data_IF_705607304322
#
_entry.id   IF_705607304322
#
_cell.length_a   1.000
_cell.length_b   1.000
_cell.length_c   1.000
_cell.angle_alpha   90.00
_cell.angle_beta   90.00
_cell.angle_gamma   90.00
#
_symmetry.space_group_name_H-M   'P 1'
#
loop_
_entity.id
_entity.type
_entity.pdbx_description
1 polymer ?
#
# COMPACT_ATOMS: atom_id res chain seq x y z
N UNK A 1 -17.96 -17.91 -44.44
CA UNK A 1 -17.13 -17.07 -44.87
C UNK A 1 -17.34 -16.05 -44.00
N UNK A 2 -17.87 -15.36 -43.71
CA UNK A 2 -18.44 -14.55 -42.48
C UNK A 2 -18.69 -15.05 -41.21
N UNK A 3 -19.38 -16.31 -40.88
CA UNK A 3 -19.28 -16.88 -39.35
C UNK A 3 -17.62 -17.41 -39.47
N UNK A 4 -17.19 -17.67 -40.24
CA UNK A 4 -15.83 -18.54 -39.79
C UNK A 4 -14.89 -16.94 -39.95
N UNK A 5 -14.89 -15.40 -40.27
CA UNK A 5 -14.32 -14.41 -39.91
C UNK A 5 -14.37 -14.18 -38.41
N UNK A 6 -16.16 -14.20 -38.15
CA UNK A 6 -16.06 -13.88 -36.77
C UNK A 6 -15.85 -14.87 -35.64
N UNK A 7 -15.58 -16.03 -35.92
CA UNK A 7 -15.08 -17.22 -35.12
C UNK A 7 -13.74 -16.64 -34.71
N UNK A 8 -12.88 -16.65 -35.84
CA UNK A 8 -11.51 -16.27 -35.82
C UNK A 8 -10.94 -14.83 -35.02
N UNK A 9 -11.99 -13.82 -35.54
CA UNK A 9 -11.43 -12.71 -34.62
C UNK A 9 -12.14 -13.20 -32.90
N UNK A 10 -13.14 -13.85 -32.56
CA UNK A 10 -13.74 -14.07 -31.14
C UNK A 10 -12.46 -14.97 -30.51
N UNK A 11 -11.83 -15.86 -31.28
CA UNK A 11 -10.53 -16.61 -30.98
C UNK A 11 -9.88 -15.73 -30.64
N UNK A 12 -9.42 -14.47 -31.67
CA UNK A 12 -8.46 -13.65 -31.43
C UNK A 12 -8.54 -13.41 -30.44
N UNK A 13 -9.58 -12.69 -29.85
CA UNK A 13 -9.85 -11.59 -28.57
C UNK A 13 -9.48 -12.35 -27.74
N UNK A 14 -10.21 -13.61 -27.85
CA UNK A 14 -10.04 -14.67 -26.34
C UNK A 14 -8.63 -14.99 -25.73
N UNK A 15 -7.92 -14.89 -26.66
CA UNK A 15 -6.10 -15.14 -26.53
C UNK A 15 -5.89 -13.81 -26.01
N UNK A 16 -5.69 -13.06 -26.66
CA UNK A 16 -5.54 -11.42 -26.18
C UNK A 16 -6.13 -10.83 -25.13
N UNK A 17 -7.13 -11.34 -24.62
CA UNK A 17 -7.66 -11.15 -23.20
C UNK A 17 -7.01 -12.02 -22.00
N UNK A 18 -6.89 -13.20 -22.02
CA UNK A 18 -6.26 -14.26 -21.72
C UNK A 18 -4.67 -13.44 -21.38
N UNK A 19 -3.80 -13.35 -22.38
CA UNK A 19 -2.43 -12.72 -22.16
C UNK A 19 -2.54 -11.52 -21.35
N UNK A 20 -3.17 -10.73 -21.60
CA UNK A 20 -3.87 -9.94 -20.78
C UNK A 20 -3.83 -9.27 -19.62
N UNK A 21 -4.80 -10.84 -19.15
CA UNK A 21 -4.88 -10.97 -17.27
C UNK A 21 -4.06 -11.79 -17.22
N UNK A 22 -2.64 -12.34 -17.57
CA UNK A 22 -1.75 -12.99 -17.21
C UNK A 22 -0.37 -11.97 -16.96
N UNK A 23 -0.55 -10.73 -17.98
CA UNK A 23 0.66 -10.03 -17.97
C UNK A 23 -0.17 -8.48 -16.05
N UNK A 24 -1.31 -8.65 -16.12
CA UNK A 24 -1.89 -7.64 -15.57
C UNK A 24 -1.84 -8.18 -13.98
N UNK A 25 -1.61 -9.74 -13.92
CA UNK A 25 -1.66 -10.48 -12.46
C UNK A 25 0.04 -10.25 -12.54
N UNK A 26 1.10 -10.38 -13.16
CA UNK A 26 2.35 -10.82 -12.91
C UNK A 26 2.64 -9.42 -12.93
N UNK A 27 2.17 -7.99 -13.41
CA UNK A 27 2.17 -6.22 -12.58
C UNK A 27 1.86 -6.24 -10.97
N UNK A 28 0.80 -6.57 -10.64
CA UNK A 28 0.49 -6.95 -9.81
C UNK A 28 1.11 -7.86 -8.49
N UNK A 29 1.66 -9.06 -8.86
CA UNK A 29 2.60 -9.37 -8.20
C UNK A 29 3.72 -8.67 -7.94
N UNK A 30 4.50 -7.91 -8.61
CA UNK A 30 5.13 -6.54 -8.54
C UNK A 30 5.29 -5.82 -8.54
N UNK A 31 3.52 -5.07 -8.17
CA UNK A 31 3.59 -3.58 -7.90
C UNK A 31 4.11 -3.48 -5.92
N UNK A 32 3.67 -4.89 -5.27
CA UNK A 32 3.88 -4.95 -3.64
C UNK A 32 5.70 -4.53 -3.49
N UNK A 33 6.26 -5.39 -4.59
CA UNK A 33 8.18 -5.49 -4.49
C UNK A 33 8.04 -4.09 -4.54
N UNK A 34 7.91 -3.44 -5.97
CA UNK A 34 8.34 -2.11 -6.07
C UNK A 34 7.21 -0.65 -5.57
N UNK A 35 6.42 -1.30 -4.59
CA UNK A 35 5.92 -0.40 -3.96
C UNK A 35 7.28 0.46 -3.19
N UNK A 36 7.12 1.81 -3.47
CA UNK A 36 7.88 2.81 -3.06
C UNK A 36 8.09 2.88 -1.97
N UNK A 37 7.15 2.52 -0.82
CA UNK A 37 7.16 2.27 0.51
C UNK A 37 8.39 1.23 1.16
N UNK A 38 9.07 0.27 0.19
CA UNK A 38 9.47 -0.70 0.37
C UNK A 38 11.11 -0.46 0.08
N UNK A 39 11.21 0.41 -0.70
CA UNK A 39 12.29 1.46 -1.61
C UNK A 39 12.66 2.18 -0.60
N UNK A 40 11.96 3.03 0.06
CA UNK A 40 12.65 4.31 1.14
C UNK A 40 13.63 4.02 2.63
N UNK A 41 14.18 4.08 2.74
CA UNK A 41 15.33 3.72 3.83
C UNK A 41 14.37 3.67 5.17
N UNK A 42 14.83 3.18 6.43
CA UNK A 42 13.77 3.38 7.75
C UNK A 42 14.40 4.50 8.35
N UNK A 43 15.11 5.48 7.85
CA UNK A 43 15.46 6.25 8.72
C UNK A 43 14.91 7.79 7.93
N UNK A 44 14.49 7.95 7.25
CA UNK A 44 13.75 9.07 6.10
C UNK A 44 11.84 8.48 6.62
N UNK A 45 11.27 6.84 6.76
CA UNK A 45 10.38 6.45 7.44
C UNK A 45 10.24 7.15 8.90
N UNK A 46 11.50 7.03 9.54
CA UNK A 46 11.32 7.48 10.68
C UNK A 46 11.44 9.51 11.10
N UNK A 47 12.18 9.70 10.26
CA UNK A 47 12.00 11.52 10.26
C UNK A 47 10.38 11.71 9.77
N UNK A 48 9.60 11.41 8.77
CA UNK A 48 8.73 11.33 8.58
C UNK A 48 7.28 11.36 10.35
N UNK A 49 7.99 9.87 10.41
CA UNK A 49 6.79 9.67 11.95
C UNK A 49 7.13 11.04 12.56
N UNK A 50 8.92 11.73 13.13
CA UNK A 50 8.86 12.28 13.76
C UNK A 50 8.60 13.59 13.49
N UNK A 51 8.39 14.27 12.13
CA UNK A 51 8.11 15.61 11.90
C UNK A 51 7.03 15.20 12.52
N UNK A 52 5.95 14.57 11.92
CA UNK A 52 4.38 14.49 11.91
C UNK A 52 4.08 14.20 13.35
N UNK A 53 4.60 13.82 14.30
CA UNK A 53 4.23 13.50 15.72
C UNK A 53 3.54 14.74 16.21
N UNK A 54 3.87 15.92 16.30
CA UNK A 54 3.54 16.78 17.31
C UNK A 54 2.48 17.28 16.64
N UNK A 55 2.34 17.58 15.39
CA UNK A 55 0.47 17.51 14.70
C UNK A 55 -0.20 16.25 15.05
N UNK A 56 0.11 15.35 15.03
CA UNK A 56 -0.76 14.39 15.04
C UNK A 56 -1.00 13.82 16.75
N UNK A 57 -0.10 14.22 17.80
CA UNK A 57 -0.98 14.34 19.40
C UNK A 57 -2.11 15.24 19.45
N UNK A 58 -2.16 16.68 18.12
CA UNK A 58 -3.01 17.43 18.45
C UNK A 58 -4.54 16.74 17.63
N UNK A 59 -4.32 16.27 16.97
CA UNK A 59 -5.54 15.58 15.76
C UNK A 59 -6.55 14.48 16.62
N UNK A 60 -5.77 14.42 17.90
CA UNK A 60 -7.02 13.13 18.50
C UNK A 60 -8.40 13.93 18.77
N UNK A 61 -8.78 14.84 18.52
CA UNK A 61 -10.05 15.53 19.10
C UNK A 61 -11.23 15.31 18.06
N UNK A 62 -11.00 14.34 16.97
CA UNK A 62 -12.11 14.46 15.86
C UNK A 62 -13.44 13.30 15.80
N UNK A 63 -13.96 13.42 16.60
CA UNK A 63 -14.94 12.55 16.45
C UNK A 63 -15.37 10.76 16.58
N UNK A 64 -14.55 10.09 16.27
CA UNK A 64 -14.65 8.93 16.68
C UNK A 64 -14.70 7.94 17.74
N UNK A 65 -15.10 7.05 17.85
CA UNK A 65 -15.16 6.66 19.36
C UNK A 65 -14.03 5.34 19.87
N UNK A 66 -13.60 5.07 18.82
CA UNK A 66 -12.27 4.15 19.18
C UNK A 66 -10.63 5.17 18.52
N UNK A 67 -10.56 5.76 19.64
CA UNK A 67 -9.04 6.28 19.48
C UNK A 67 -7.69 5.82 19.96
N UNK A 68 -7.61 4.88 19.03
CA UNK A 68 -6.17 4.18 18.71
C UNK A 68 -5.47 5.91 18.88
N UNK A 69 -4.76 5.69 19.87
CA UNK A 69 -3.53 6.42 20.18
C UNK A 69 -2.48 6.49 18.95
N UNK A 70 -2.45 7.53 18.21
CA UNK A 70 -1.37 7.83 16.56
C UNK A 70 -0.14 6.64 16.55
N UNK A 71 0.59 6.14 17.82
CA UNK A 71 1.57 5.14 17.44
C UNK A 71 0.88 3.98 16.89
N UNK A 72 -0.10 3.69 17.05
CA UNK A 72 -0.59 2.21 17.17
C UNK A 72 -1.66 2.40 15.36
N UNK A 73 -1.59 3.83 15.36
CA UNK A 73 -2.27 4.16 13.70
C UNK A 73 -1.02 3.58 13.06
N UNK A 74 -0.17 4.11 13.19
CA UNK A 74 1.28 3.60 12.31
C UNK A 74 1.38 2.26 12.21
N UNK A 75 1.16 1.90 13.09
CA UNK A 75 1.02 -0.11 13.45
C UNK A 75 -0.01 -0.86 12.39
N UNK A 76 -0.71 -0.11 11.99
CA UNK A 76 -2.07 -0.63 11.18
C UNK A 76 -1.35 -0.50 9.20
N UNK A 77 -0.73 0.16 9.22
CA UNK A 77 -0.31 0.12 7.72
C UNK A 77 0.25 -0.67 7.19
N UNK A 78 1.21 -1.37 7.75
CA UNK A 78 2.03 -2.07 7.59
C UNK A 78 3.05 -2.72 8.55
N UNK A 79 3.50 -3.95 8.00
CA UNK A 79 4.65 -4.88 9.25
C UNK A 79 5.58 -3.89 9.11
N UNK A 80 6.20 -3.50 8.47
CA UNK A 80 7.40 -2.63 8.03
C UNK A 80 7.61 -1.19 9.28
N UNK A 81 6.12 -0.42 9.05
CA UNK A 81 6.10 0.92 9.78
C UNK A 81 5.82 0.30 11.15
N UNK A 82 5.26 -0.67 11.48
CA UNK A 82 4.98 -1.47 12.50
C UNK A 82 6.30 -1.08 13.75
N UNK A 83 7.12 -2.26 12.86
CA UNK A 83 8.48 -2.38 13.10
C UNK A 83 8.99 -0.99 13.36
N UNK A 84 9.19 -0.29 12.99
CA UNK A 84 9.87 1.15 13.20
C UNK A 84 8.75 1.45 14.17
N UNK A 85 7.77 1.73 13.73
CA UNK A 85 6.96 3.00 14.99
C UNK A 85 7.54 1.96 16.78
N UNK A 86 7.44 1.28 16.70
CA UNK A 86 7.43 0.44 17.73
C UNK A 86 9.29 0.75 18.14
N UNK A 87 10.16 0.53 17.33
CA UNK A 87 11.56 0.91 17.68
C UNK A 87 11.86 2.47 17.99
N UNK A 88 10.50 3.28 18.22
CA UNK A 88 10.75 4.62 18.12
C UNK A 88 10.10 5.10 19.29
N UNK A 89 11.18 5.33 20.33
CA UNK A 89 10.45 5.43 21.96
C UNK A 89 9.88 6.89 22.03
N UNK A 90 10.44 7.97 20.79
CA UNK A 90 10.20 8.90 20.46
C UNK A 90 8.86 9.28 20.28
N UNK A 91 7.60 8.46 20.22
CA UNK A 91 6.68 8.50 19.28
C UNK A 91 5.86 8.28 20.43
N UNK A 92 6.41 7.09 21.72
CA UNK A 92 5.25 6.93 22.81
C UNK A 92 5.99 7.44 24.04
N UNK A 93 6.73 8.06 24.18
CA UNK A 93 6.68 9.24 25.39
C UNK A 93 5.96 10.48 24.91
N UNK A 94 4.63 10.35 25.63
CA UNK A 94 3.60 11.12 25.61
C UNK A 94 3.40 11.54 26.88
#
# INVERSE_FOLDING_TARGET
MLADEISRLESTISSLRIKHAELASEMDRFSNILSPIRSVPPEIITEIFLYFAPSMHRCSDSFYPVQVKLPWKLGLVCHRWRTISLSLGQLWAV
#
